data_IF_568266374208
#
_entry.id   IF_568266374208
#
_cell.length_a   1.000
_cell.length_b   1.000
_cell.length_c   1.000
_cell.angle_alpha   90.00
_cell.angle_beta   90.00
_cell.angle_gamma   90.00
#
_symmetry.space_group_name_H-M   'P 1'
#
loop_
_entity.id
_entity.type
_entity.pdbx_description
1 polymer ?
#
# COMPACT_ATOMS: atom_id res chain seq x y z
N UNK A 1 35.67 4.44 -25.83
CA UNK A 1 34.42 3.95 -25.13
C UNK A 1 34.22 5.04 -23.93
N UNK A 2 33.60 6.26 -24.44
CA UNK A 2 33.15 7.57 -23.01
C UNK A 2 32.57 6.85 -22.23
N UNK A 3 33.08 6.73 -20.50
CA UNK A 3 32.13 6.85 -19.47
C UNK A 3 31.58 8.13 -19.14
N UNK A 4 30.15 8.16 -18.42
CA UNK A 4 29.64 9.43 -17.79
C UNK A 4 29.11 8.84 -16.53
N UNK A 5 29.88 9.85 -15.40
CA UNK A 5 29.33 9.26 -14.09
C UNK A 5 28.38 10.49 -13.83
N UNK A 6 27.12 9.64 -13.05
CA UNK A 6 26.18 10.24 -12.82
C UNK A 6 26.53 10.47 -11.15
N UNK A 7 26.16 11.53 -10.74
CA UNK A 7 25.83 12.37 -9.25
C UNK A 7 24.82 11.51 -8.37
N UNK A 8 24.65 10.92 -7.83
CA UNK A 8 24.32 9.88 -6.73
C UNK A 8 23.09 11.37 -6.48
N UNK A 9 21.56 10.88 -6.63
CA UNK A 9 20.49 12.25 -5.86
C UNK A 9 20.59 11.88 -4.50
N UNK A 10 20.15 12.95 -4.17
CA UNK A 10 20.29 12.85 -2.54
C UNK A 10 18.98 13.50 -1.93
N UNK A 11 18.33 13.10 -0.83
CA UNK A 11 17.14 13.58 -0.08
C UNK A 11 17.78 14.25 1.15
N UNK A 12 17.16 15.34 1.53
CA UNK A 12 17.75 15.93 3.10
C UNK A 12 19.17 16.04 3.03
N UNK A 13 20.32 16.13 2.22
CA UNK A 13 21.62 15.89 2.27
C UNK A 13 22.25 14.32 1.90
N UNK A 14 21.43 13.42 2.12
CA UNK A 14 21.74 12.04 2.30
C UNK A 14 21.55 11.33 0.96
N UNK A 15 21.77 10.55 0.34
CA UNK A 15 21.99 9.76 -0.48
C UNK A 15 20.96 9.02 -1.04
N UNK A 16 20.42 8.65 -1.78
CA UNK A 16 18.85 7.82 -1.83
C UNK A 16 19.76 6.56 -2.66
N UNK A 17 19.33 5.76 -1.61
CA UNK A 17 19.93 4.11 -1.90
C UNK A 17 18.98 3.24 -1.57
N UNK A 18 19.08 2.20 -2.09
CA UNK A 18 18.07 1.21 -2.44
C UNK A 18 18.37 0.31 -0.39
N UNK A 19 18.99 0.55 0.27
CA UNK A 19 19.06 0.27 1.93
C UNK A 19 18.65 1.13 2.72
N UNK A 20 18.45 2.59 2.05
CA UNK A 20 17.64 3.44 2.79
C UNK A 20 16.14 3.38 2.39
N UNK A 21 15.88 2.75 1.38
CA UNK A 21 14.08 2.74 0.77
C UNK A 21 13.62 1.40 1.33
N UNK A 22 14.44 0.24 1.49
CA UNK A 22 14.37 -0.85 2.63
C UNK A 22 13.61 -0.54 4.42
N UNK A 23 14.77 -0.28 4.34
CA UNK A 23 14.77 0.45 5.89
C UNK A 23 13.65 1.60 5.78
N UNK A 24 13.31 2.47 5.46
CA UNK A 24 12.15 3.27 5.34
C UNK A 24 10.43 2.30 5.15
N UNK A 25 10.87 1.21 4.11
CA UNK A 25 9.50 0.46 3.88
C UNK A 25 9.34 -0.85 5.68
N UNK A 26 10.56 -0.68 5.90
CA UNK A 26 10.37 -2.21 6.83
C UNK A 26 10.34 -1.64 8.37
N UNK A 27 10.42 0.04 8.46
CA UNK A 27 10.24 0.78 9.27
C UNK A 27 8.94 1.45 9.54
N UNK A 28 7.88 0.76 8.52
CA UNK A 28 6.49 1.34 8.22
C UNK A 28 6.16 2.72 7.54
N UNK A 29 7.20 3.43 6.98
CA UNK A 29 6.92 4.83 6.36
C UNK A 29 7.08 5.09 4.98
N UNK A 30 5.44 4.46 4.33
CA UNK A 30 5.58 4.31 2.48
C UNK A 30 5.66 5.58 2.30
N UNK A 31 5.43 6.73 2.89
CA UNK A 31 5.29 8.18 2.54
C UNK A 31 6.68 8.53 2.81
N UNK A 32 7.55 8.29 3.30
CA UNK A 32 9.35 8.78 3.15
C UNK A 32 9.58 7.70 1.99
N UNK A 33 9.65 6.28 1.57
CA UNK A 33 9.68 5.67 0.81
C UNK A 33 9.10 6.46 -0.61
N UNK A 34 7.94 6.84 -0.89
CA UNK A 34 7.41 7.48 -2.31
C UNK A 34 8.41 9.19 -2.40
N UNK A 35 8.60 9.77 -1.18
CA UNK A 35 9.84 11.25 -1.21
C UNK A 35 10.90 10.50 -2.22
N UNK A 36 11.59 9.38 -1.48
CA UNK A 36 13.11 8.77 -2.26
C UNK A 36 12.61 7.88 -3.24
N UNK A 37 11.84 7.22 -3.53
CA UNK A 37 11.56 6.79 -5.26
C UNK A 37 10.98 7.33 -6.21
N UNK A 38 10.00 8.86 -5.52
CA UNK A 38 9.74 9.97 -6.34
C UNK A 38 8.25 9.19 -7.31
N UNK A 39 7.49 7.78 -6.59
CA UNK A 39 6.54 7.00 -6.90
C UNK A 39 6.16 6.30 -5.56
N UNK A 40 4.73 5.86 -5.72
CA UNK A 40 4.52 4.92 -4.48
C UNK A 40 4.98 3.40 -4.68
N UNK A 41 5.68 2.97 -3.17
CA UNK A 41 5.81 1.62 -3.16
C UNK A 41 4.70 0.48 -3.61
N UNK A 42 5.11 -0.40 -4.09
CA UNK A 42 4.16 -1.60 -4.67
C UNK A 42 4.83 -2.81 -4.96
N UNK A 43 3.58 -3.85 -4.36
CA UNK A 43 3.65 -5.25 -5.36
C UNK A 43 2.51 -5.70 -5.81
N UNK A 44 3.48 -6.02 -6.97
CA UNK A 44 2.61 -6.96 -8.27
C UNK A 44 2.67 -8.33 -7.75
N UNK A 45 1.98 -8.78 -7.78
CA UNK A 45 1.08 -10.30 -7.37
C UNK A 45 0.29 -10.76 -7.88
N UNK A 46 0.67 -12.52 -7.93
CA UNK A 46 -1.06 -13.09 -8.69
C UNK A 46 -1.83 -13.04 -6.79
N UNK A 47 -3.27 -12.90 -7.27
CA UNK A 47 -4.26 -13.19 -6.56
C UNK A 47 -4.47 -14.64 -6.26
N UNK A 48 -4.42 -14.80 -4.75
CA UNK A 48 -4.59 -16.26 -4.10
C UNK A 48 -5.74 -16.08 -3.84
N UNK A 49 -6.20 -17.95 -3.43
CA UNK A 49 -7.70 -18.12 -2.96
C UNK A 49 -6.89 -18.18 -0.94
N UNK A 50 -8.01 -17.11 -0.51
CA UNK A 50 -7.98 -16.89 0.55
C UNK A 50 -8.83 -17.74 1.75
N UNK A 51 -9.13 -17.27 3.50
CA UNK A 51 -9.73 -17.99 4.18
C UNK A 51 -10.90 -17.58 3.64
N UNK A 52 -11.05 -16.68 2.91
CA UNK A 52 -12.64 -16.01 2.54
C UNK A 52 -13.37 -15.59 3.86
N UNK A 53 -12.82 -14.89 4.95
CA UNK A 53 -13.60 -14.54 6.37
C UNK A 53 -14.22 -13.15 6.32
N UNK A 54 -13.52 -12.03 5.25
CA UNK A 54 -13.77 -10.56 4.66
C UNK A 54 -15.18 -11.17 4.09
N UNK A 55 -15.46 -11.96 3.57
CA UNK A 55 -16.96 -11.88 2.41
C UNK A 55 -18.07 -12.30 3.87
N UNK A 56 -18.00 -13.29 4.58
CA UNK A 56 -18.83 -13.24 5.88
C UNK A 56 -19.28 -12.06 6.44
N UNK A 57 -18.11 -11.14 6.21
CA UNK A 57 -18.63 -9.72 7.32
C UNK A 57 -19.39 -8.33 6.14
N UNK A 58 -19.17 -9.40 4.68
CA UNK A 58 -19.14 -8.02 3.78
C UNK A 58 -18.39 -7.17 3.03
N UNK A 59 -17.35 -8.05 3.61
CA UNK A 59 -15.90 -7.22 3.09
C UNK A 59 -14.75 -8.11 2.60
N UNK A 60 -14.97 -8.25 1.36
CA UNK A 60 -14.36 -9.15 0.22
C UNK A 60 -12.61 -8.69 0.54
N UNK A 61 -11.81 -9.24 0.04
CA UNK A 61 -10.33 -8.92 0.15
C UNK A 61 -9.86 -10.36 -0.17
N UNK A 62 -8.93 -9.56 -1.25
CA UNK A 62 -8.29 -10.57 -2.51
C UNK A 62 -6.77 -10.52 -1.14
N UNK A 63 -6.19 -11.92 -1.85
CA UNK A 63 -5.05 -12.17 -0.45
C UNK A 63 -3.84 -12.40 -1.71
N UNK A 64 -2.38 -11.44 -1.36
CA UNK A 64 -1.06 -11.85 -2.08
C UNK A 64 -0.16 -12.12 -1.37
N UNK A 65 1.08 -13.31 -1.81
CA UNK A 65 1.96 -13.50 -0.91
C UNK A 65 3.04 -12.95 -1.45
N UNK A 66 3.39 -12.74 -0.83
CA UNK A 66 5.34 -11.66 -0.81
C UNK A 66 6.37 -12.90 -0.41
N UNK A 67 6.96 -13.02 -1.74
CA UNK A 67 7.88 -14.13 -2.20
C UNK A 67 9.06 -13.69 -1.24
N UNK A 68 9.91 -14.62 -0.89
CA UNK A 68 10.92 -14.48 0.05
C UNK A 68 11.81 -13.76 -1.51
N UNK A 69 12.69 -12.99 -0.54
CA UNK A 69 13.77 -12.14 -1.33
C UNK A 69 13.18 -10.32 -1.74
N UNK A 70 11.90 -10.80 -1.25
CA UNK A 70 10.73 -8.97 -1.83
C UNK A 70 11.43 -8.48 -0.52
N UNK A 71 11.17 -6.78 -0.93
CA UNK A 71 11.56 -6.14 0.31
C UNK A 71 10.40 -6.88 1.35
N UNK A 72 10.54 -6.20 2.61
CA UNK A 72 9.21 -6.26 3.39
C UNK A 72 9.29 -4.79 3.71
N UNK A 73 7.58 -5.02 3.69
CA UNK A 73 6.57 -4.08 4.77
C UNK A 73 6.32 -4.49 6.22
N UNK A 74 6.58 -3.30 7.18
CA UNK A 74 6.21 -3.28 8.66
C UNK A 74 4.96 -3.84 8.94
N UNK A 75 4.55 -4.69 9.67
CA UNK A 75 3.60 -5.77 9.74
C UNK A 75 2.40 -4.46 10.22
N UNK A 76 1.03 -4.47 9.67
CA UNK A 76 0.03 -3.70 9.79
C UNK A 76 -0.77 -3.25 8.63
N UNK A 77 -1.67 -2.42 9.11
CA UNK A 77 -2.81 -1.91 8.16
C UNK A 77 -2.32 -0.68 7.10
N UNK A 78 -2.22 -0.53 6.42
CA UNK A 78 -2.44 0.49 5.09
C UNK A 78 -3.19 0.94 4.53
N UNK A 79 -3.20 2.78 4.66
CA UNK A 79 -4.23 3.19 3.08
C UNK A 79 -3.74 3.09 2.00
N UNK A 80 -4.00 2.16 0.97
CA UNK A 80 -3.64 1.63 -0.52
C UNK A 80 -4.57 2.28 -1.70
N UNK A 81 -3.56 1.96 -2.83
CA UNK A 81 -4.65 1.97 -3.98
C UNK A 81 -4.30 0.90 -5.03
N UNK A 82 -5.18 0.14 -5.83
CA UNK A 82 -5.06 -0.73 -7.08
C UNK A 82 -5.66 0.03 -8.67
N UNK A 83 -4.86 -1.17 -9.44
CA UNK A 83 -5.72 -0.30 -10.99
C UNK A 83 -6.17 -1.66 -11.22
N UNK A 84 -7.32 -1.98 -11.67
CA UNK A 84 -8.22 -3.25 -12.31
C UNK A 84 -8.14 -2.90 -13.44
N UNK A 85 -8.13 -3.48 -15.03
CA UNK A 85 -8.39 -2.67 -15.95
C UNK A 85 -7.85 -1.49 -16.31
N UNK A 86 -8.76 -0.39 -16.26
CA UNK A 86 -8.52 1.04 -16.60
C UNK A 86 -9.51 1.85 -15.49
N UNK A 87 -9.40 1.69 -14.57
CA UNK A 87 -10.70 1.77 -13.73
C UNK A 87 -9.06 2.07 -12.05
N UNK A 88 -8.68 2.92 -10.99
CA UNK A 88 -8.46 2.81 -10.04
C UNK A 88 -9.24 2.87 -9.10
N UNK A 89 -8.57 2.30 -7.97
CA UNK A 89 -9.45 2.03 -6.68
C UNK A 89 -8.98 2.19 -5.41
N UNK A 90 -9.60 3.15 -4.41
CA UNK A 90 -8.95 2.84 -3.18
C UNK A 90 -9.12 1.57 -2.65
N UNK A 91 -7.98 1.28 -1.55
CA UNK A 91 -7.58 -0.30 -1.15
C UNK A 91 -7.41 0.61 0.34
N UNK A 92 -7.96 -0.62 1.41
CA UNK A 92 -6.96 -0.95 2.70
C UNK A 92 -6.51 -2.19 3.05
N UNK A 93 -4.87 -2.29 2.61
CA UNK A 93 -4.56 -3.49 2.89
C UNK A 93 -3.86 -3.93 4.34
N UNK A 94 -4.17 -4.75 5.04
CA UNK A 94 -3.49 -5.74 5.70
C UNK A 94 -1.96 -6.54 5.33
N UNK A 95 -1.09 -6.27 5.76
CA UNK A 95 0.22 -6.63 5.73
C UNK A 95 0.69 -7.49 7.06
N UNK A 96 0.53 -9.13 6.99
CA UNK A 96 0.89 -9.76 8.38
C UNK A 96 1.52 -11.09 8.11
N UNK A 97 1.91 -11.88 8.80
CA UNK A 97 2.61 -12.97 9.48
C UNK A 97 1.05 -14.30 9.46
N UNK A 98 1.71 -14.91 8.14
CA UNK A 98 1.29 -16.32 8.40
C UNK A 98 1.99 -17.43 8.84
N UNK A 99 2.16 -18.62 10.21
CA UNK A 99 2.90 -18.95 10.52
C UNK A 99 2.62 -20.47 9.25
N UNK A 100 3.21 -21.15 9.30
CA UNK A 100 3.30 -22.25 8.13
C UNK A 100 3.82 -23.33 8.74
N UNK A 101 2.87 -24.20 9.04
CA UNK A 101 2.82 -25.42 9.42
C UNK A 101 3.99 -26.24 9.07
N UNK A 102 4.82 -25.98 7.99
CA UNK A 102 5.71 -27.27 7.04
C UNK A 102 6.51 -26.34 6.62
N UNK A 103 7.24 -25.47 7.10
CA UNK A 103 8.55 -24.97 6.67
C UNK A 103 9.20 -23.79 7.55
N UNK A 104 10.42 -23.77 7.85
CA UNK A 104 11.26 -22.71 8.82
C UNK A 104 10.95 -21.34 7.96
N UNK A 105 9.42 -21.01 8.26
CA UNK A 105 9.65 -20.06 7.72
C UNK A 105 7.93 -19.28 8.10
N UNK A 106 7.53 -17.83 8.21
CA UNK A 106 6.39 -17.01 7.98
C UNK A 106 6.06 -16.86 6.67
N UNK A 107 5.09 -16.98 5.66
CA UNK A 107 4.44 -16.61 5.09
C UNK A 107 3.97 -14.87 5.17
N UNK A 108 4.76 -13.92 4.18
CA UNK A 108 4.23 -12.79 4.02
C UNK A 108 3.18 -12.18 3.44
N UNK A 109 1.57 -12.32 3.86
CA UNK A 109 0.70 -12.04 3.28
C UNK A 109 0.08 -10.27 3.05
N UNK A 110 -0.54 -9.90 1.93
CA UNK A 110 -1.07 -8.99 2.03
C UNK A 110 -2.69 -9.53 1.53
N UNK A 111 -3.57 -9.21 2.64
CA UNK A 111 -5.00 -8.83 2.45
C UNK A 111 -5.69 -7.66 2.38
N UNK A 112 -6.08 -7.61 1.06
CA UNK A 112 -6.50 -6.08 0.43
C UNK A 112 -7.78 -6.18 0.25
N UNK A 113 -8.66 -5.42 0.75
CA UNK A 113 -10.10 -4.88 0.65
C UNK A 113 -10.24 -3.28 -0.70
N UNK A 114 -10.70 -4.25 -1.68
CA UNK A 114 -10.53 -3.10 -2.61
C UNK A 114 -12.12 -1.68 -2.40
N UNK A 115 -12.05 -0.89 -1.97
CA UNK A 115 -12.96 0.05 -1.46
C UNK A 115 -14.15 -0.20 -3.19
N UNK A 116 -15.10 0.14 -3.49
CA UNK A 116 -16.04 0.10 -4.86
C UNK A 116 -15.85 -1.02 -5.29
N UNK A 117 -15.35 -1.85 -5.32
CA UNK A 117 -14.89 -3.32 -6.55
C UNK A 117 -15.61 -4.28 -6.12
N UNK A 118 -16.11 -4.52 -7.25
CA UNK A 118 -17.03 -5.99 -7.25
C UNK A 118 -16.94 -6.68 -8.75
N UNK A 119 -16.02 -8.09 -8.19
CA UNK A 119 -15.50 -9.30 -9.18
C UNK A 119 -14.50 -9.76 -8.29
N UNK A 120 -14.57 -11.09 -9.67
CA UNK A 120 -13.28 -12.00 -9.08
C UNK A 120 -12.00 -11.25 -9.98
N UNK A 121 -10.92 -12.05 -9.13
CA UNK A 121 -9.61 -11.37 -9.36
C UNK A 121 -8.86 -12.69 -9.25
N UNK A 122 -9.58 -13.93 -8.72
CA UNK A 122 -8.49 -14.99 -8.71
C UNK A 122 -7.84 -15.47 -9.99
N UNK A 123 -6.61 -15.88 -9.61
CA UNK A 123 -5.78 -16.53 -10.98
C UNK A 123 -5.36 -15.10 -11.43
N UNK A 124 -5.29 -14.19 -11.52
CA UNK A 124 -5.13 -12.53 -12.42
C UNK A 124 -4.10 -11.95 -11.30
N UNK A 125 -3.16 -10.90 -11.81
CA UNK A 125 -1.97 -10.13 -10.83
C UNK A 125 -2.15 -9.37 -11.11
N UNK A 126 -2.19 -8.54 -9.49
CA UNK A 126 -2.58 -6.73 -9.24
C UNK A 126 -1.83 -6.78 -8.79
N UNK A 127 -1.94 -5.19 -8.89
CA UNK A 127 -0.29 -4.45 -8.00
C UNK A 127 -0.85 -3.41 -7.05
N UNK A 128 -0.80 -3.44 -5.88
CA UNK A 128 -0.92 -2.82 -4.24
C UNK A 128 -0.15 -1.82 -4.28
N UNK A 129 -0.79 -0.81 -4.96
CA UNK A 129 0.31 0.85 -4.11
C UNK A 129 0.01 1.41 -2.87
N UNK A 130 1.03 1.48 -2.16
CA UNK A 130 1.10 1.78 -0.52
C UNK A 130 1.27 3.04 -0.86
N UNK A 131 0.47 3.73 0.37
CA UNK A 131 0.49 5.33 0.60
C UNK A 131 1.04 5.45 1.91
N UNK A 132 0.25 5.08 2.80
CA UNK A 132 0.19 5.53 4.19
C UNK A 132 0.22 4.37 5.25
N UNK A 133 0.78 3.98 5.93
CA UNK A 133 0.71 3.08 7.78
C UNK A 133 -0.50 3.85 8.21
N UNK A 134 -1.42 3.46 8.65
CA UNK A 134 -2.65 3.30 9.45
C UNK A 134 -2.59 3.38 10.78
N UNK A 135 -2.18 1.79 10.89
CA UNK A 135 -2.28 0.80 12.04
C UNK A 135 -1.62 -0.08 12.42
N UNK A 136 -1.00 -1.14 13.60
CA UNK A 136 -0.59 -2.11 13.75
C UNK A 136 -2.13 -3.00 13.75
N UNK A 137 -1.66 -4.15 13.02
CA UNK A 137 -2.68 -5.46 13.46
C UNK A 137 -3.09 -5.64 14.69
N UNK A 138 -3.80 -5.81 15.48
CA UNK A 138 -4.65 -6.08 16.66
C UNK A 138 -6.14 -6.93 16.21
N UNK A 139 -5.76 -7.82 17.54
CA UNK A 139 -7.62 -8.36 17.88
C UNK A 139 -8.77 -7.36 18.03
N UNK A 140 -9.40 -7.95 17.75
CA UNK A 140 -11.17 -7.34 17.93
C UNK A 140 -11.88 -8.03 18.86
N UNK A 141 -12.63 -7.55 19.76
CA UNK A 141 -13.28 -7.65 20.58
C UNK A 141 -14.52 -8.89 19.70
N UNK A 142 -14.87 -7.97 18.89
CA UNK A 142 -16.33 -8.66 18.37
C UNK A 142 -16.23 -8.62 16.59
N UNK A 143 -17.29 -8.92 15.88
CA UNK A 143 -17.31 -8.36 14.15
C UNK A 143 -17.66 -7.48 14.01
N UNK A 144 -18.18 -6.95 15.03
CA UNK A 144 -18.93 -5.51 14.64
C UNK A 144 -17.49 -4.40 15.05
N UNK A 145 -16.79 -4.57 16.02
CA UNK A 145 -15.44 -3.53 16.30
C UNK A 145 -14.93 -3.65 15.04
N UNK A 146 -14.41 -4.84 14.40
CA UNK A 146 -13.82 -5.18 13.26
C UNK A 146 -14.59 -4.36 11.90
N UNK A 147 -15.45 -4.96 11.50
CA UNK A 147 -16.31 -3.83 11.00
C UNK A 147 -15.97 -2.05 10.98
N UNK A 148 -16.33 -1.94 12.26
CA UNK A 148 -16.36 -0.36 12.02
C UNK A 148 -14.69 0.10 11.96
N UNK A 149 -13.89 -0.57 12.58
CA UNK A 149 -12.56 -0.53 12.89
C UNK A 149 -11.87 -0.29 10.94
N UNK A 150 -12.60 -1.12 10.65
CA UNK A 150 -12.26 -1.22 8.95
C UNK A 150 -12.68 -0.08 7.96
N UNK A 151 -14.08 0.01 8.44
CA UNK A 151 -14.77 1.54 8.39
C UNK A 151 -14.00 2.34 8.33
N UNK A 152 -13.04 2.69 9.04
CA UNK A 152 -12.39 4.33 9.63
C UNK A 152 -11.23 3.81 8.50
N UNK A 153 -10.68 3.18 8.51
CA UNK A 153 -9.60 2.90 7.58
C UNK A 153 -9.79 3.10 6.33
N UNK A 154 -11.09 2.94 6.06
CA UNK A 154 -11.41 2.25 4.03
C UNK A 154 -11.82 4.04 4.06
N UNK A 155 -12.31 5.21 5.13
CA UNK A 155 -12.42 6.50 4.35
C UNK A 155 -11.33 6.96 4.92
N UNK A 156 -10.42 6.58 5.72
CA UNK A 156 -9.03 7.30 5.43
C UNK A 156 -8.06 7.19 4.55
N UNK A 157 -8.25 5.50 3.98
CA UNK A 157 -7.67 5.33 2.67
C UNK A 157 -8.13 6.05 1.33
N UNK A 158 -9.64 6.36 1.17
CA UNK A 158 -10.50 7.08 0.05
C UNK A 158 -9.94 8.17 0.41
N UNK A 159 -9.91 9.03 1.50
CA UNK A 159 -9.32 10.38 1.39
C UNK A 159 -7.93 10.54 1.45
N UNK A 160 -7.03 9.59 1.48
CA UNK A 160 -5.33 9.56 0.90
C UNK A 160 -5.59 9.40 -0.38
N UNK A 161 -6.26 8.37 -1.13
CA UNK A 161 -6.64 7.99 -2.70
C UNK A 161 -7.11 9.64 -3.43
N UNK A 162 -8.22 10.40 -2.99
CA UNK A 162 -8.79 11.22 -3.66
C UNK A 162 -7.52 12.56 -3.67
N UNK A 163 -6.71 12.83 -2.46
CA UNK A 163 -5.79 13.65 -2.42
C UNK A 163 -4.29 13.43 -3.63
N UNK A 164 -4.50 11.89 -4.18
CA UNK A 164 -3.89 11.88 -4.60
C UNK A 164 -3.10 12.76 -6.07
N UNK A 165 -1.68 12.89 -6.30
CA UNK A 165 -1.89 13.96 -7.18
C UNK A 165 -2.34 13.34 -8.80
N UNK A 166 -2.54 13.85 -9.89
CA UNK A 166 -3.72 12.79 -11.25
C UNK A 166 -3.36 14.00 -11.96
N UNK A 167 -2.40 13.54 -13.19
CA UNK A 167 -2.06 13.81 -14.57
C UNK A 167 -3.84 14.54 -15.01
N UNK A 168 -3.64 14.62 -16.19
CA UNK A 168 -4.86 15.75 -16.86
C UNK A 168 -5.66 14.93 -17.62
N UNK A 169 -5.47 13.77 -17.43
CA UNK A 169 -6.40 12.59 -17.75
C UNK A 169 -7.05 11.80 -16.48
N UNK A 170 -6.82 12.37 -15.14
CA UNK A 170 -7.55 11.70 -13.63
C UNK A 170 -7.08 10.86 -13.47
N UNK A 171 -5.55 10.25 -13.89
CA UNK A 171 -4.66 9.35 -13.38
C UNK A 171 -4.03 9.55 -12.51
N UNK A 172 -4.07 8.87 -11.22
CA UNK A 172 -2.84 9.04 -10.46
C UNK A 172 -1.35 9.36 -11.07
N UNK A 173 -0.54 10.33 -10.46
CA UNK A 173 0.40 10.52 -10.85
C UNK A 173 1.61 8.99 -10.47
N UNK A 174 2.18 8.23 -10.84
CA UNK A 174 2.73 6.89 -10.21
C UNK A 174 4.31 7.76 -10.48
N UNK A 175 4.54 8.73 -11.38
CA UNK A 175 6.02 9.40 -11.12
C UNK A 175 5.95 10.46 -10.75
N UNK A 176 5.36 10.93 -9.70
CA UNK A 176 5.62 12.20 -8.90
C UNK A 176 6.29 12.41 -8.42
N UNK A 177 7.44 13.73 -7.98
CA UNK A 177 8.15 13.91 -7.32
C UNK A 177 7.44 14.66 -5.71
N UNK A 178 8.63 14.67 -4.82
CA UNK A 178 7.79 14.87 -3.29
C UNK A 178 6.56 15.48 -2.91
N UNK A 179 7.66 16.66 -4.09
CA UNK A 179 6.88 18.17 -3.89
C UNK A 179 5.00 18.11 -4.53
N UNK A 180 4.78 17.43 -5.22
CA UNK A 180 3.43 17.24 -5.69
C UNK A 180 2.54 16.51 -4.31
N UNK A 181 3.53 15.58 -3.73
CA UNK A 181 2.69 15.14 -2.60
C UNK A 181 2.22 16.07 -1.22
N UNK A 182 3.19 16.38 -0.93
CA UNK A 182 3.21 17.64 0.14
C UNK A 182 1.92 18.64 -0.48
N UNK A 183 2.11 19.39 -1.45
CA UNK A 183 1.10 20.10 -1.86
C UNK A 183 -0.34 19.67 -1.78
N UNK A 184 -0.30 18.30 -2.16
CA UNK A 184 -2.04 17.96 -1.94
C UNK A 184 -3.10 17.54 -0.64
N UNK A 185 -0.99 17.11 0.18
CA UNK A 185 -2.32 17.64 2.25
C UNK A 185 -1.88 18.77 3.46
N UNK A 186 -2.02 19.68 1.84
CA UNK A 186 -2.00 21.35 2.56
C UNK A 186 -3.30 21.80 1.95
N UNK A 187 -4.57 20.94 1.32
CA UNK A 187 -5.66 21.45 1.02
C UNK A 187 -6.75 21.29 2.38
N UNK A 188 -6.60 21.13 3.24
CA UNK A 188 -7.63 20.41 4.34
C UNK A 188 -7.94 22.18 5.19
N UNK A 189 -8.70 22.53 4.60
CA UNK A 189 -9.63 23.81 5.53
C UNK A 189 -9.59 23.58 7.04
N UNK A 190 -8.87 24.33 7.64
CA UNK A 190 -8.68 24.37 9.62
C UNK A 190 -10.47 24.50 9.86
N UNK A 191 -10.76 23.35 10.08
CA UNK A 191 -12.32 24.17 10.95
C UNK A 191 -11.74 24.49 12.05
N UNK A 192 -12.58 25.99 11.86
CA UNK A 192 -12.67 26.69 13.19
C UNK A 192 -14.24 26.33 14.00
#
# INVERSE_FOLDING_TARGET
>A
MTCHVVAPVTEDGNPVSSTRVRGVLEDGNPEEALRLLGHPFSYRLPVLHGKKLGRTIGIPTVNQRIPDGFVRLKNGVYASFCRIGDVWYPAVTNVGFRPTVNRDGADITCETHIIGFSGDLYGTETEIYFLSYLREERKFPSLSALREAIGHNAAQAEALFSAYPRDRTGQPLLLCGASAWENGRNTHPEQH
#
